data_IF_346449843335
#
_entry.id   IF_346449843335
#
_cell.length_a   1.000
_cell.length_b   1.000
_cell.length_c   1.000
_cell.angle_alpha   90.00
_cell.angle_beta   90.00
_cell.angle_gamma   90.00
#
_symmetry.space_group_name_H-M   'P 1'
#
loop_
_entity.id
_entity.type
_entity.pdbx_description
1 polymer ?
#
# COMPACT_ATOMS: atom_id res chain seq x y z
N UNK A 1 11.29 4.98 25.65
CA UNK A 1 10.38 4.10 24.83
C UNK A 1 8.95 4.20 24.32
N UNK A 2 8.98 5.73 23.58
CA UNK A 2 7.55 6.44 23.13
C UNK A 2 7.29 6.55 21.84
N UNK A 3 8.94 6.22 20.85
CA UNK A 3 8.90 6.19 19.27
C UNK A 3 8.18 5.05 18.70
N UNK A 4 7.14 4.10 19.31
CA UNK A 4 7.19 3.07 18.57
C UNK A 4 5.52 2.61 18.36
N UNK A 5 4.54 3.91 18.30
CA UNK A 5 3.21 2.93 18.53
C UNK A 5 2.86 3.60 16.91
N UNK A 6 2.78 4.56 16.15
CA UNK A 6 2.80 4.63 15.06
C UNK A 6 3.17 4.16 13.58
N UNK A 7 4.56 3.53 13.63
CA UNK A 7 5.13 2.63 12.67
C UNK A 7 4.43 1.41 12.11
N UNK A 8 3.72 1.10 13.39
CA UNK A 8 2.68 0.09 13.56
C UNK A 8 1.19 -0.14 12.86
N UNK A 9 1.21 1.80 12.43
CA UNK A 9 0.02 1.83 12.24
C UNK A 9 0.10 1.67 10.77
N UNK A 10 1.01 2.14 10.02
CA UNK A 10 1.00 1.61 8.50
C UNK A 10 1.41 0.13 8.35
N UNK A 11 2.07 -0.44 9.25
CA UNK A 11 2.46 -1.99 8.81
C UNK A 11 1.28 -2.77 9.67
N UNK A 12 0.29 -1.92 10.36
CA UNK A 12 -0.58 -3.56 10.72
C UNK A 12 -1.57 -3.57 9.84
N UNK A 13 -1.79 -2.86 8.93
CA UNK A 13 -2.72 -3.86 7.64
C UNK A 13 -1.94 -4.88 6.78
N UNK A 14 -0.66 -5.05 6.56
CA UNK A 14 -0.11 -6.06 5.90
C UNK A 14 -0.01 -7.06 6.93
N UNK A 15 0.20 -7.11 8.32
CA UNK A 15 1.09 -7.91 8.97
C UNK A 15 0.25 -8.50 10.11
N UNK A 16 -1.29 -9.25 9.36
CA UNK A 16 -1.80 -10.18 10.61
C UNK A 16 -1.36 -11.42 9.58
N UNK A 17 -0.04 -12.59 10.70
CA UNK A 17 -0.25 -13.90 10.38
C UNK A 17 -1.60 -14.42 10.66
N UNK A 18 -2.00 -15.65 9.20
CA UNK A 18 -3.16 -16.24 10.05
C UNK A 18 -2.36 -17.41 11.30
N UNK A 19 -2.12 -17.20 12.40
CA UNK A 19 -2.70 -17.76 13.37
C UNK A 19 -4.01 -18.11 13.87
N UNK A 20 -3.89 -19.84 13.15
CA UNK A 20 -5.10 -20.07 13.58
C UNK A 20 -5.64 -20.04 14.68
N UNK A 21 -7.02 -18.96 14.69
CA UNK A 21 -8.26 -19.39 15.69
C UNK A 21 -9.27 -19.62 14.71
N UNK A 22 -10.14 -20.98 14.89
CA UNK A 22 -10.99 -21.63 14.52
C UNK A 22 -12.55 -20.92 14.33
N UNK A 23 -12.70 -20.33 13.16
CA UNK A 23 -14.38 -19.56 13.54
C UNK A 23 -15.51 -20.24 13.86
N UNK A 24 -16.20 -19.67 14.67
CA UNK A 24 -17.11 -20.24 15.32
C UNK A 24 -18.43 -20.55 14.20
N UNK A 25 -19.08 -21.53 13.60
CA UNK A 25 -20.20 -21.87 12.72
C UNK A 25 -21.02 -20.60 12.81
N UNK A 26 -21.56 -20.56 11.59
CA UNK A 26 -22.54 -19.45 11.56
C UNK A 26 -22.99 -19.94 9.76
N UNK A 27 -24.22 -20.75 10.04
CA UNK A 27 -25.16 -20.88 8.92
C UNK A 27 -25.11 -19.99 7.49
N UNK A 28 -24.99 -20.69 6.55
CA UNK A 28 -25.55 -20.33 4.87
C UNK A 28 -26.88 -20.17 5.03
N UNK A 29 -26.93 -19.12 3.99
CA UNK A 29 -28.23 -18.98 3.32
C UNK A 29 -28.90 -19.65 1.94
N UNK A 30 -30.08 -20.32 2.09
CA UNK A 30 -29.96 -20.93 0.43
C UNK A 30 -29.73 -20.14 -1.02
N UNK A 31 -28.94 -21.21 -1.76
CA UNK A 31 -28.51 -21.13 -2.80
C UNK A 31 -29.78 -19.68 -4.08
N UNK A 32 -29.91 -18.44 -4.64
CA UNK A 32 -29.99 -17.88 -5.21
C UNK A 32 -29.58 -18.10 -6.67
N UNK A 33 -30.58 -18.28 -7.77
CA UNK A 33 -30.43 -19.06 -9.29
C UNK A 33 -29.65 -18.22 -9.99
N UNK A 34 -28.91 -18.69 -10.50
CA UNK A 34 -28.45 -17.92 -11.85
C UNK A 34 -29.49 -17.56 -12.92
N UNK A 35 -29.58 -16.33 -13.52
CA UNK A 35 -30.28 -15.59 -14.72
C UNK A 35 -28.79 -14.88 -15.24
N UNK A 36 -29.27 -14.81 -16.61
CA UNK A 36 -28.41 -15.08 -17.42
C UNK A 36 -27.82 -13.80 -18.21
N UNK A 37 -26.49 -13.38 -19.34
CA UNK A 37 -25.73 -12.43 -19.52
C UNK A 37 -26.49 -11.56 -19.78
N UNK A 38 -26.54 -10.31 -20.29
CA UNK A 38 -26.29 -9.31 -20.89
C UNK A 38 -25.08 -8.38 -21.42
N UNK A 39 -25.14 -8.42 -22.75
CA UNK A 39 -23.85 -7.91 -23.53
C UNK A 39 -23.76 -6.01 -23.46
N UNK A 40 -22.52 -5.73 -23.36
CA UNK A 40 -22.02 -4.43 -23.46
C UNK A 40 -23.02 -3.27 -24.32
N UNK A 41 -23.39 -2.57 -24.57
CA UNK A 41 -23.66 -1.19 -25.16
C UNK A 41 -22.69 -0.58 -25.83
N UNK A 42 -22.90 -0.09 -27.11
CA UNK A 42 -21.79 0.27 -27.63
C UNK A 42 -21.77 2.34 -27.48
N UNK A 43 -20.66 2.88 -28.21
CA UNK A 43 -20.52 4.11 -27.72
C UNK A 43 -21.58 4.93 -29.13
N UNK A 44 -22.13 5.97 -28.60
CA UNK A 44 -22.72 6.93 -29.60
C UNK A 44 -21.54 7.79 -30.09
N UNK A 45 -21.23 7.66 -31.60
CA UNK A 45 -20.67 9.34 -32.21
C UNK A 45 -21.30 10.32 -31.89
N UNK A 46 -20.70 11.32 -31.70
CA UNK A 46 -21.08 12.57 -32.67
C UNK A 46 -20.18 13.61 -32.82
N UNK A 47 -19.89 14.20 -33.77
CA UNK A 47 -19.21 14.68 -34.87
C UNK A 47 -18.28 15.76 -34.51
N UNK A 48 -17.69 15.94 -35.63
CA UNK A 48 -16.34 17.22 -35.47
C UNK A 48 -17.02 18.56 -36.33
N UNK A 49 -16.69 19.29 -35.95
CA UNK A 49 -16.47 20.85 -36.58
C UNK A 49 -15.40 21.72 -36.61
N UNK A 50 -14.80 21.91 -37.14
CA UNK A 50 -13.78 22.72 -37.38
C UNK A 50 -14.51 24.00 -37.86
N UNK A 51 -13.61 25.34 -37.87
CA UNK A 51 -12.91 25.88 -38.47
C UNK A 51 -13.15 27.47 -37.74
N UNK A 52 -12.54 28.55 -38.75
CA UNK A 52 -10.67 28.91 -38.72
C UNK A 52 -10.94 30.27 -38.07
N UNK A 53 -9.12 31.11 -37.87
CA UNK A 53 -8.94 32.04 -38.76
C UNK A 53 -7.98 32.76 -38.22
N UNK A 54 -7.13 33.86 -38.31
CA UNK A 54 -6.22 33.26 -39.70
C UNK A 54 -5.07 34.60 -38.84
N UNK A 55 -3.45 34.57 -39.69
CA UNK A 55 -2.78 35.13 -39.57
C UNK A 55 -1.91 36.26 -39.02
N UNK A 56 -0.58 36.71 -38.86
CA UNK A 56 0.96 36.21 -39.63
C UNK A 56 1.57 37.67 -39.27
N UNK A 57 3.07 37.32 -39.38
CA UNK A 57 4.11 38.07 -38.71
C UNK A 57 4.64 39.52 -39.84
N UNK A 58 5.61 40.13 -39.90
CA UNK A 58 6.81 40.33 -39.07
C UNK A 58 7.17 41.62 -38.42
N UNK A 59 7.91 42.01 -37.59
CA UNK A 59 9.15 43.19 -37.20
C UNK A 59 10.35 42.87 -36.70
N UNK A 60 11.12 42.78 -37.12
CA UNK A 60 12.14 43.13 -36.77
C UNK A 60 12.55 44.66 -36.28
N UNK A 61 13.63 45.08 -35.41
CA UNK A 61 14.65 45.45 -35.95
C UNK A 61 15.63 45.66 -34.63
N UNK A 62 16.79 45.73 -34.72
CA UNK A 62 18.27 46.46 -33.95
C UNK A 62 18.85 45.70 -32.89
N UNK A 63 19.59 44.94 -33.38
CA UNK A 63 21.32 44.43 -32.58
C UNK A 63 21.91 46.10 -31.91
N UNK A 64 22.01 45.91 -30.99
CA UNK A 64 22.78 46.45 -29.52
C UNK A 64 23.88 45.47 -29.48
N UNK A 65 25.00 45.67 -29.09
CA UNK A 65 26.03 44.63 -28.57
C UNK A 65 25.60 44.97 -26.86
N UNK A 66 25.13 44.17 -26.92
CA UNK A 66 25.34 43.98 -25.14
C UNK A 66 27.00 43.50 -25.10
N UNK A 67 27.28 44.14 -23.87
CA UNK A 67 28.99 43.53 -23.06
C UNK A 67 28.49 42.02 -22.59
N UNK A 68 29.70 41.43 -22.32
CA UNK A 68 29.56 39.77 -21.90
C UNK A 68 29.45 39.66 -20.69
N UNK A 69 27.48 39.62 -20.96
CA UNK A 69 27.03 39.19 -19.52
C UNK A 69 27.24 37.63 -19.28
N UNK A 70 27.91 37.26 -17.85
CA UNK A 70 28.67 36.17 -17.42
C UNK A 70 27.78 35.26 -17.83
N UNK A 71 28.51 33.85 -17.80
CA UNK A 71 27.36 32.65 -18.28
C UNK A 71 26.26 32.31 -17.06
N UNK A 72 25.82 31.94 -17.45
CA UNK A 72 24.67 31.29 -16.43
C UNK A 72 25.64 29.87 -15.96
N UNK A 73 26.26 30.01 -14.37
CA UNK A 73 26.33 29.23 -13.49
C UNK A 73 25.44 28.15 -14.01
N UNK A 74 25.51 27.30 -14.54
CA UNK A 74 24.91 25.63 -14.54
C UNK A 74 24.13 25.60 -13.21
N UNK A 75 23.20 25.77 -12.73
CA UNK A 75 22.46 25.09 -12.14
C UNK A 75 22.67 23.55 -12.11
N UNK A 76 23.39 23.03 -11.27
CA UNK A 76 23.45 21.47 -11.55
C UNK A 76 21.56 21.40 -11.32
N UNK A 77 21.10 21.04 -12.61
CA UNK A 77 20.11 20.06 -12.94
C UNK A 77 20.15 18.51 -12.50
N UNK A 78 19.85 18.38 -11.04
CA UNK A 78 19.82 17.37 -10.73
C UNK A 78 18.32 16.64 -11.51
N UNK A 79 18.77 15.49 -11.98
CA UNK A 79 17.85 14.95 -12.62
C UNK A 79 17.13 14.19 -11.45
N UNK A 80 16.36 14.82 -10.75
CA UNK A 80 15.48 13.89 -9.45
C UNK A 80 14.47 13.00 -9.89
N UNK A 81 14.35 12.96 -11.46
CA UNK A 81 13.02 11.94 -12.02
C UNK A 81 13.59 11.33 -12.97
N UNK A 82 14.49 10.18 -12.51
CA UNK A 82 14.91 9.68 -12.98
C UNK A 82 14.09 8.28 -13.45
N UNK A 83 13.74 7.83 -14.08
CA UNK A 83 12.69 6.62 -14.80
C UNK A 83 13.42 4.88 -14.66
N UNK A 84 13.09 4.79 -13.43
CA UNK A 84 13.73 3.12 -13.46
C UNK A 84 13.53 2.03 -14.09
N UNK A 85 12.21 2.39 -14.08
CA UNK A 85 10.97 1.03 -14.74
C UNK A 85 9.84 1.61 -14.96
N UNK A 86 9.08 1.34 -16.11
CA UNK A 86 7.36 1.23 -17.07
C UNK A 86 7.07 0.04 -17.19
N UNK A 87 6.05 0.52 -16.46
CA UNK A 87 4.70 -1.01 -16.55
C UNK A 87 3.78 -0.37 -17.09
N UNK A 88 3.19 -1.07 -18.27
CA UNK A 88 1.84 -0.67 -19.07
C UNK A 88 1.90 0.72 -19.18
N UNK A 89 2.85 1.97 -19.44
CA UNK A 89 2.50 2.91 -19.27
C UNK A 89 2.57 4.11 -18.13
N UNK A 90 2.57 3.43 -16.76
CA UNK A 90 3.09 3.39 -15.34
C UNK A 90 4.59 4.35 -15.04
N UNK A 91 5.29 4.69 -14.29
CA UNK A 91 6.76 5.06 -14.27
C UNK A 91 7.15 5.13 -12.81
N UNK A 92 8.34 4.51 -12.48
CA UNK A 92 8.65 4.12 -11.27
C UNK A 92 9.69 4.87 -10.97
N UNK A 93 9.60 6.50 -10.56
CA UNK A 93 10.88 7.13 -10.45
C UNK A 93 11.84 6.70 -9.15
N UNK A 94 13.11 7.31 -9.80
CA UNK A 94 13.95 7.68 -8.61
C UNK A 94 13.57 7.80 -7.46
N UNK A 95 13.10 8.87 -7.07
CA UNK A 95 12.59 9.54 -5.77
C UNK A 95 11.64 8.89 -4.98
N UNK A 96 10.93 7.86 -5.90
CA UNK A 96 10.00 6.65 -5.82
C UNK A 96 10.56 5.77 -4.81
N UNK A 97 11.54 5.24 -5.53
CA UNK A 97 12.74 4.12 -4.74
C UNK A 97 13.04 4.74 -3.51
N UNK A 98 14.21 5.71 -3.70
CA UNK A 98 14.58 6.34 -2.37
C UNK A 98 13.45 6.79 -1.02
N UNK A 99 12.67 7.17 -1.72
CA UNK A 99 11.83 7.30 -0.37
C UNK A 99 11.31 6.45 -0.06
N UNK A 100 10.87 5.04 -0.23
CA UNK A 100 10.67 3.28 -0.10
C UNK A 100 11.71 2.95 0.78
N UNK A 101 12.90 3.16 -0.08
CA UNK A 101 14.38 2.78 0.76
C UNK A 101 14.53 3.51 2.53
N UNK A 102 14.26 4.96 2.53
CA UNK A 102 14.49 5.50 3.62
C UNK A 102 13.72 5.35 4.42
N UNK A 103 12.41 5.06 3.95
CA UNK A 103 11.30 4.12 4.92
C UNK A 103 11.52 2.47 5.68
N UNK A 104 12.06 2.21 4.70
CA UNK A 104 12.69 0.81 4.96
C UNK A 104 13.21 0.74 5.48
N UNK A 105 14.19 1.53 5.37
CA UNK A 105 15.49 1.39 6.53
C UNK A 105 15.51 2.85 7.63
N UNK A 106 14.18 3.17 7.95
CA UNK A 106 14.43 4.21 8.84
C UNK A 106 14.66 4.23 10.72
N UNK A 107 14.42 2.41 10.77
CA UNK A 107 14.65 2.41 12.03
C UNK A 107 15.90 1.86 12.27
N UNK A 108 16.67 1.02 11.51
CA UNK A 108 17.84 0.51 11.46
C UNK A 108 18.83 1.16 10.90
N UNK A 109 18.65 2.35 9.85
CA UNK A 109 19.83 3.83 9.58
C UNK A 109 20.04 4.19 10.06
N UNK A 110 19.39 4.25 12.10
CA UNK A 110 20.27 5.18 13.19
C UNK A 110 21.30 4.50 13.76
N UNK A 111 21.24 3.05 13.61
CA UNK A 111 22.19 1.87 14.16
C UNK A 111 22.89 1.85 13.42
N UNK A 112 23.31 2.08 12.08
CA UNK A 112 24.20 1.58 11.18
C UNK A 112 25.20 2.60 10.69
N UNK A 113 26.57 2.30 10.64
CA UNK A 113 27.48 2.78 9.91
C UNK A 113 27.33 3.17 8.42
N UNK A 114 27.79 4.18 7.85
CA UNK A 114 27.75 4.45 6.72
C UNK A 114 28.21 3.36 5.93
N UNK A 115 28.86 2.46 5.67
CA UNK A 115 29.47 1.13 4.98
C UNK A 115 27.95 -0.26 5.46
N UNK A 116 27.75 -0.17 6.24
CA UNK A 116 26.63 -1.07 6.55
C UNK A 116 25.20 -0.70 5.68
N UNK A 117 24.75 0.59 5.72
CA UNK A 117 23.74 1.26 5.36
C UNK A 117 24.10 1.20 3.99
N UNK A 118 25.12 1.30 3.67
CA UNK A 118 24.89 1.15 1.26
C UNK A 118 24.78 -0.34 1.42
N UNK A 119 25.48 -1.15 1.79
CA UNK A 119 25.00 -2.68 1.58
C UNK A 119 23.34 -2.73 2.02
N UNK A 120 22.96 -2.66 2.96
CA UNK A 120 21.61 -2.86 3.30
C UNK A 120 20.88 -2.09 2.31
N UNK A 121 20.80 -1.11 1.61
CA UNK A 121 20.81 -0.23 0.95
C UNK A 121 20.44 -1.47 -0.21
N UNK A 122 21.69 -1.46 -0.84
CA UNK A 122 21.96 -1.97 -2.13
C UNK A 122 21.04 -3.98 -1.97
N UNK A 123 21.13 -4.09 -0.79
CA UNK A 123 20.39 -5.74 -0.64
C UNK A 123 18.85 -5.49 -0.56
N UNK A 124 18.44 -4.39 -0.03
CA UNK A 124 16.88 -4.21 -0.27
C UNK A 124 16.46 -3.69 -1.47
N UNK A 125 16.55 -3.23 -2.07
CA UNK A 125 16.48 -2.04 -3.65
C UNK A 125 15.71 -2.98 -4.52
N UNK A 126 16.65 -4.55 -5.03
CA UNK A 126 15.53 -5.35 -5.32
C UNK A 126 14.42 -5.67 -5.53
N UNK A 127 14.49 -5.69 -4.18
CA UNK A 127 12.95 -6.47 -3.13
C UNK A 127 11.96 -5.56 -3.41
N UNK A 128 12.32 -3.63 -2.73
CA UNK A 128 11.63 -2.76 -2.88
C UNK A 128 11.02 -2.92 -4.43
N UNK A 129 11.86 -2.71 -5.29
CA UNK A 129 11.58 -2.33 -7.08
C UNK A 129 10.47 -3.62 -7.39
N UNK A 130 10.91 -4.89 -6.87
CA UNK A 130 9.38 -5.92 -7.11
C UNK A 130 8.03 -5.55 -6.73
N UNK A 131 8.30 -5.14 -5.19
CA UNK A 131 7.17 -4.61 -4.76
C UNK A 131 6.26 -3.56 -4.83
N UNK A 132 7.35 -2.44 -5.45
CA UNK A 132 6.93 -1.20 -6.50
C UNK A 132 5.90 -2.05 -7.15
N UNK A 133 6.71 -2.75 -8.12
CA UNK A 133 6.08 -2.84 -9.67
C UNK A 133 4.82 -3.84 -9.14
N UNK A 134 4.55 -4.98 -8.31
CA UNK A 134 3.35 -5.54 -8.16
C UNK A 134 2.65 -5.21 -7.41
N UNK A 135 3.00 -3.73 -6.55
CA UNK A 135 1.74 -2.64 -5.98
C UNK A 135 0.74 -2.02 -6.76
N UNK A 136 1.75 -1.56 -8.30
CA UNK A 136 1.34 -0.58 -9.34
C UNK A 136 0.64 -1.39 -10.16
N UNK A 137 1.20 -2.59 -10.66
CA UNK A 137 0.04 -4.01 -10.89
C UNK A 137 -1.24 -4.02 -10.69
N UNK A 138 -1.29 -4.44 -9.37
CA UNK A 138 -2.01 -4.91 -8.74
C UNK A 138 -3.51 -3.18 -8.18
N UNK A 139 -2.89 -2.67 -7.88
CA UNK A 139 -3.91 -0.92 -8.51
C UNK A 139 -4.36 -0.63 -9.72
N UNK A 140 -3.35 -1.34 -10.97
CA UNK A 140 -4.08 -0.91 -12.12
C UNK A 140 -5.37 -1.93 -12.22
N UNK A 141 -4.38 -2.88 -11.59
CA UNK A 141 -5.91 -4.19 -11.72
C UNK A 141 -7.15 -3.49 -10.85
N UNK A 142 -7.22 -3.01 -9.91
CA UNK A 142 -8.32 -2.66 -9.29
C UNK A 142 -8.74 -1.62 -9.40
N UNK A 143 -8.23 -0.87 -10.43
CA UNK A 143 -8.92 0.50 -11.23
C UNK A 143 -9.51 -0.34 -12.52
N UNK A 144 -9.07 -1.44 -13.18
CA UNK A 144 -9.82 -2.22 -14.10
C UNK A 144 -11.02 -2.90 -13.35
N UNK A 145 -11.20 -3.19 -12.50
CA UNK A 145 -12.55 -3.75 -11.70
C UNK A 145 -13.25 -2.95 -11.28
N UNK A 146 -13.12 -1.29 -11.00
CA UNK A 146 -13.67 -0.86 -10.98
C UNK A 146 -13.92 -0.48 -9.20
N UNK A 147 -12.63 -0.56 -8.75
CA UNK A 147 -13.14 -0.85 -6.92
C UNK A 147 -12.49 0.66 -6.66
N UNK A 148 -13.71 1.11 -5.94
CA UNK A 148 -13.17 2.77 -5.53
C UNK A 148 -13.54 2.39 -4.22
N UNK A 149 -12.85 3.01 -2.86
CA UNK A 149 -13.06 3.23 -1.41
C UNK A 149 -13.80 4.32 -1.60
N UNK A 150 -15.20 4.21 -0.33
CA UNK A 150 -15.76 5.22 -0.18
C UNK A 150 -16.06 5.48 0.71
N UNK A 151 -15.74 7.00 0.95
CA UNK A 151 -15.98 7.45 2.51
C UNK A 151 -16.14 6.98 3.99
N UNK A 152 -17.29 6.05 3.88
CA UNK A 152 -17.36 4.97 4.83
C UNK A 152 -16.53 4.00 5.42
N UNK A 153 -15.80 3.47 4.01
CA UNK A 153 -14.69 2.46 4.60
C UNK A 153 -13.95 2.85 4.89
N UNK A 154 -13.26 3.87 3.89
CA UNK A 154 -12.08 4.77 4.79
C UNK A 154 -11.74 5.00 6.26
N UNK A 155 -13.51 5.75 6.62
CA UNK A 155 -13.91 5.83 8.42
C UNK A 155 -13.27 4.81 9.24
N UNK A 156 -14.34 3.71 9.01
CA UNK A 156 -14.30 2.41 9.65
C UNK A 156 -12.93 1.40 9.58
N UNK A 157 -12.07 2.30 8.55
CA UNK A 157 -10.19 1.66 8.73
C UNK A 157 -9.76 2.34 9.69
N UNK A 158 -10.22 4.06 9.44
CA UNK A 158 -9.85 5.05 10.20
C UNK A 158 -9.92 4.81 11.73
N UNK A 159 -11.20 4.56 11.80
CA UNK A 159 -11.76 4.14 13.30
C UNK A 159 -11.00 2.90 14.25
N UNK A 160 -10.59 1.68 13.75
CA UNK A 160 -10.26 0.02 13.60
C UNK A 160 -8.70 1.00 14.03
N UNK A 161 -7.83 1.39 12.86
CA UNK A 161 -6.93 2.05 13.17
C UNK A 161 -6.50 2.66 14.70
N UNK A 162 -7.56 4.09 14.79
CA UNK A 162 -7.52 4.47 16.17
C UNK A 162 -7.76 3.62 17.40
N UNK A 163 -8.56 2.74 18.06
CA UNK A 163 -9.18 1.63 18.72
C UNK A 163 -7.75 0.94 18.82
N UNK A 164 -7.10 0.42 17.48
CA UNK A 164 -5.98 -0.61 18.06
C UNK A 164 -4.65 0.04 18.18
N UNK A 165 -4.61 1.39 18.02
CA UNK A 165 -3.36 2.20 18.79
C UNK A 165 -4.11 2.63 19.70
N UNK A 166 -5.09 3.05 21.04
CA UNK A 166 -5.78 3.57 21.64
C UNK A 166 -5.82 5.34 21.81
N UNK A 167 -6.22 5.46 20.54
CA UNK A 167 -5.99 7.12 19.96
C UNK A 167 -7.41 7.34 20.27
N UNK A 168 -7.94 7.80 21.35
CA UNK A 168 -9.18 7.98 22.06
C UNK A 168 -9.66 9.38 21.57
N UNK A 169 -8.69 10.26 21.15
CA UNK A 169 -8.67 11.79 20.38
C UNK A 169 -8.30 12.16 19.39
N UNK A 170 -9.24 12.80 18.32
CA UNK A 170 -8.43 13.56 17.42
C UNK A 170 -7.03 14.33 17.35
N UNK A 171 -6.86 15.46 18.66
CA UNK A 171 -5.48 15.73 19.08
C UNK A 171 -4.24 14.46 19.15
N UNK A 172 -4.49 13.67 20.11
CA UNK A 172 -3.74 12.40 19.87
C UNK A 172 -3.09 11.68 18.53
N UNK A 173 -4.40 11.29 17.42
CA UNK A 173 -4.38 11.09 16.49
C UNK A 173 -3.38 12.20 15.88
N UNK A 174 -3.88 13.22 15.65
CA UNK A 174 -2.79 14.50 14.70
C UNK A 174 -1.42 14.76 15.00
N UNK A 175 -1.50 14.39 16.67
CA UNK A 175 -0.02 14.28 17.31
C UNK A 175 0.64 13.11 17.20
N UNK A 176 0.09 12.01 17.02
CA UNK A 176 0.86 11.12 16.52
C UNK A 176 1.49 10.95 14.58
N UNK A 177 0.52 11.40 13.79
CA UNK A 177 0.49 11.85 12.69
C UNK A 177 1.97 12.65 12.31
N UNK A 178 1.95 13.75 13.10
CA UNK A 178 3.12 15.12 13.29
C UNK A 178 4.44 14.33 13.53
N UNK A 179 4.59 13.15 14.45
CA UNK A 179 5.43 12.47 14.90
C UNK A 179 6.25 12.00 13.95
N UNK A 180 5.34 11.32 12.96
CA UNK A 180 5.91 10.66 11.42
C UNK A 180 5.84 11.38 10.64
N UNK A 181 5.46 12.37 10.69
CA UNK A 181 5.69 13.55 9.44
C UNK A 181 4.85 13.36 8.17
N UNK A 182 3.81 12.58 8.73
CA UNK A 182 2.60 12.71 7.52
C UNK A 182 1.37 13.44 7.52
N UNK A 183 1.02 13.82 6.33
CA UNK A 183 -0.38 14.24 6.80
C UNK A 183 -1.56 13.52 6.83
N UNK A 184 -2.66 14.16 6.77
CA UNK A 184 -3.63 13.19 6.95
C UNK A 184 -4.46 12.66 5.45
N UNK A 185 -4.38 13.70 4.58
CA UNK A 185 -3.94 13.40 3.19
C UNK A 185 -3.61 12.27 2.76
N UNK A 186 -2.25 12.52 2.60
CA UNK A 186 -1.32 11.34 2.76
C UNK A 186 -1.76 9.95 2.94
N UNK A 187 -2.00 9.84 4.34
CA UNK A 187 -2.55 8.47 5.08
C UNK A 187 -3.50 8.31 4.21
N UNK A 188 -4.40 9.09 3.90
CA UNK A 188 -5.83 9.05 3.36
C UNK A 188 -5.29 7.98 1.99
N UNK A 189 -4.29 8.39 1.01
CA UNK A 189 -4.37 8.26 -0.01
C UNK A 189 -3.71 6.78 -0.14
N UNK A 190 -2.65 6.67 0.69
CA UNK A 190 -2.01 5.21 1.52
C UNK A 190 -2.74 3.81 1.75
N UNK A 191 -4.05 4.28 2.74
CA UNK A 191 -5.39 3.79 3.02
C UNK A 191 -6.07 3.41 1.74
N UNK A 192 -6.51 4.19 1.03
CA UNK A 192 -6.96 4.31 -0.51
C UNK A 192 -5.94 2.98 -0.96
N UNK A 193 -5.07 3.40 -1.48
CA UNK A 193 -4.09 2.08 -2.35
C UNK A 193 -3.94 1.14 -1.76
N UNK A 194 -4.21 0.72 -0.43
CA UNK A 194 -3.68 -0.80 0.76
C UNK A 194 -5.42 -0.79 0.36
N UNK A 195 -6.55 -0.52 0.70
CA UNK A 195 -7.91 -1.30 0.25
C UNK A 195 -8.35 -1.61 -0.60
N UNK A 196 -7.55 -1.13 -2.01
CA UNK A 196 -7.89 -1.27 -3.25
C UNK A 196 -7.08 -3.12 -3.53
N UNK A 197 -6.07 -2.66 -3.16
CA UNK A 197 -5.01 -3.84 -3.02
C UNK A 197 -5.23 -5.01 -2.30
N UNK A 198 -5.90 -4.75 -1.32
CA UNK A 198 -6.06 -5.97 -0.64
C UNK A 198 -7.92 -6.70 -1.17
N UNK A 199 -8.79 -5.53 -1.81
CA UNK A 199 -10.01 -6.06 -2.63
C UNK A 199 -9.55 -6.99 -3.38
N UNK A 200 -8.43 -6.33 -4.30
CA UNK A 200 -8.23 -7.50 -5.29
C UNK A 200 -7.04 -8.50 -5.15
N UNK A 201 -6.84 -8.52 -4.23
CA UNK A 201 -6.49 -10.17 -3.86
C UNK A 201 -7.05 -10.90 -3.19
N UNK A 202 -8.04 -10.39 -2.53
CA UNK A 202 -8.96 -11.37 -1.79
C UNK A 202 -10.15 -11.81 -3.28
N UNK A 203 -10.18 -11.04 -4.39
CA UNK A 203 -11.31 -11.58 -5.32
C UNK A 203 -10.78 -12.43 -5.88
N UNK A 204 -9.39 -11.92 -6.77
CA UNK A 204 -8.63 -12.83 -7.70
C UNK A 204 -7.81 -13.96 -6.66
N UNK A 205 -7.54 -13.88 -5.69
CA UNK A 205 -6.75 -15.17 -5.13
C UNK A 205 -7.50 -15.83 -4.14
N UNK A 206 -8.16 -15.25 -3.16
CA UNK A 206 -9.20 -16.33 -2.36
C UNK A 206 -9.87 -16.73 -2.80
N UNK A 207 -10.80 -16.10 -3.64
CA UNK A 207 -11.76 -16.59 -4.73
C UNK A 207 -11.75 -17.36 -5.44
N UNK A 208 -10.31 -17.64 -5.71
CA UNK A 208 -10.08 -19.26 -6.89
C UNK A 208 -9.76 -20.11 -5.65
N UNK A 209 -9.10 -20.02 -4.55
CA UNK A 209 -8.76 -21.08 -3.63
C UNK A 209 -9.85 -21.88 -2.74
N UNK A 210 -10.51 -23.01 -3.14
CA UNK A 210 -10.77 -23.08 -2.84
C UNK A 210 -10.37 -24.72 -1.79
N UNK A 211 -11.07 -25.01 -0.77
CA UNK A 211 -9.96 -26.12 0.05
C UNK A 211 -11.03 -27.07 0.39
N UNK A 212 -11.48 -28.60 -0.13
CA UNK A 212 -12.10 -29.68 0.24
C UNK A 212 -11.77 -30.09 1.37
N UNK A 213 -13.06 -30.71 1.64
CA UNK A 213 -13.40 -31.21 3.14
C UNK A 213 -11.88 -32.48 3.31
N UNK A 214 -12.20 -33.04 1.75
CA UNK A 214 -10.79 -34.49 2.31
C UNK A 214 -9.67 -33.38 2.20
N UNK A 215 -9.05 -32.54 1.71
CA UNK A 215 -7.83 -31.95 2.07
C UNK A 215 -7.72 -31.38 3.86
N UNK A 216 -8.90 -31.26 3.97
CA UNK A 216 -8.93 -30.33 5.26
C UNK A 216 -9.16 -31.66 6.42
N UNK A 217 -9.44 -32.67 6.22
CA UNK A 217 -9.14 -34.05 7.13
C UNK A 217 -7.45 -34.76 6.60
N UNK A 218 -7.34 -34.73 5.76
CA UNK A 218 -5.91 -35.21 5.17
C UNK A 218 -4.98 -35.10 6.56
N UNK A 219 -5.23 -33.59 6.12
CA UNK A 219 -4.31 -32.06 6.62
C UNK A 219 -4.66 -32.01 8.47
N UNK A 220 -5.68 -32.46 8.70
CA UNK A 220 -5.91 -32.67 10.47
C UNK A 220 -5.50 -34.28 10.61
N UNK A 221 -5.54 -35.35 9.90
CA UNK A 221 -4.93 -36.26 10.47
C UNK A 221 -3.40 -36.51 10.03
N UNK A 222 -3.17 -36.05 9.49
CA UNK A 222 -1.53 -35.80 9.78
C UNK A 222 -0.75 -34.55 10.55
N UNK A 223 -1.52 -33.91 10.80
CA UNK A 223 -1.00 -32.81 11.86
C UNK A 223 -2.23 -32.93 13.18
N UNK A 224 -2.48 -34.15 13.65
CA UNK A 224 -3.12 -34.68 15.33
C UNK A 224 -2.84 -33.94 16.51
N UNK A 225 -1.41 -34.14 16.45
CA UNK A 225 -0.80 -33.01 17.64
C UNK A 225 -0.82 -31.66 17.70
N UNK A 226 -1.36 -30.97 16.80
CA UNK A 226 -1.54 -29.44 16.74
C UNK A 226 -3.19 -29.01 16.93
N UNK A 227 -3.78 -29.96 16.75
CA UNK A 227 -5.23 -29.86 17.66
C UNK A 227 -5.34 -30.56 18.89
N UNK A 228 -4.21 -30.82 19.45
CA UNK A 228 -4.56 -31.41 20.65
C UNK A 228 -4.15 -30.80 22.00
N UNK A 229 -5.06 -29.92 23.00
CA UNK A 229 -4.73 -29.69 24.03
C UNK A 229 -3.74 -30.49 24.93
N UNK A 230 -2.20 -29.47 25.04
CA UNK A 230 -1.36 -30.83 26.21
C UNK A 230 -1.62 -30.85 27.06
N UNK A 231 -1.34 -31.48 27.89
CA UNK A 231 -2.05 -31.71 29.55
C UNK A 231 -1.73 -30.94 29.71
N UNK A 232 -2.71 -30.05 30.68
CA UNK A 232 -2.49 -29.15 31.93
C UNK A 232 -2.59 -29.50 33.33
N UNK A 233 -1.74 -29.45 34.66
CA UNK A 233 -1.90 -29.79 35.82
C UNK A 233 -2.40 -28.41 36.59
N UNK A 234 -3.47 -28.57 37.33
CA UNK A 234 -4.11 -27.77 38.32
C UNK A 234 -3.53 -28.02 39.67
N UNK A 235 -2.03 -27.07 39.65
CA UNK A 235 -1.62 -27.29 41.04
C UNK A 235 -1.80 -26.47 41.93
N UNK A 236 -1.75 -26.79 43.79
CA UNK A 236 -2.47 -25.80 44.42
C UNK A 236 -1.38 -25.82 45.54
N UNK A 237 -0.95 -24.88 45.25
CA UNK A 237 0.95 -24.82 46.53
C UNK A 237 -0.01 -23.86 47.75
N UNK A 238 0.62 -24.30 49.14
CA UNK A 238 0.27 -23.63 50.20
C UNK A 238 1.79 -23.37 51.05
N UNK A 239 2.35 -22.24 50.69
CA UNK A 239 3.54 -21.96 51.34
C UNK A 239 3.27 -21.41 52.94
N UNK A 240 4.10 -21.96 53.53
CA UNK A 240 4.07 -21.91 54.97
C UNK A 240 6.08 -21.15 55.29
N UNK A 241 5.80 -20.05 55.81
CA UNK A 241 7.08 -19.28 56.15
C UNK A 241 7.29 -19.00 57.24
N UNK A 242 8.55 -19.11 57.87
CA UNK A 242 9.02 -19.32 59.11
C UNK A 242 9.48 -18.16 60.03
#
# INVERSE_FOLDING_TARGET
MRKTALAMLLAALVATPLAGKAPPAQQTPPPQQAAPAQKPPTPPAADPQAAPVPQAPPLVPAVVPQAPAAAPTAGRVEIIEQILVKVNGEIITKTELENRQVAALRQRAQQMSDEELKKAIASITPDILVDAVDELLLLQRGKELGYKVTDEQFKRVLDNIRKENKLETDDQFNAALKQEGITIEQLRKNLEKQMVINQVQQVEVAGKVGISESEAQAYYDEHKDQFTTPASLTLRELLVAV
#
